data_IF_514141700272
#
_entry.id   IF_514141700272
#
_cell.length_a   1.000
_cell.length_b   1.000
_cell.length_c   1.000
_cell.angle_alpha   90.00
_cell.angle_beta   90.00
_cell.angle_gamma   90.00
#
_symmetry.space_group_name_H-M   'P 1'
#
loop_
_entity.id
_entity.type
_entity.pdbx_description
1 polymer ?
#
# COMPACT_ATOMS: atom_id res chain seq x y z
N UNK A 1 3.58 23.73 -4.99
CA UNK A 1 2.34 23.88 -6.05
C UNK A 1 2.33 22.25 -6.15
N UNK A 2 0.62 21.63 -6.18
CA UNK A 2 1.07 19.76 -6.42
C UNK A 2 0.38 20.14 -7.64
N UNK A 3 0.95 18.97 -8.37
CA UNK A 3 0.47 18.74 -10.01
C UNK A 3 -0.88 18.05 -10.06
N UNK A 4 -1.95 18.58 -10.84
CA UNK A 4 -3.05 17.55 -11.15
C UNK A 4 -2.82 16.34 -12.12
N UNK A 5 -2.96 15.22 -11.22
CA UNK A 5 -2.77 14.09 -12.45
C UNK A 5 -4.30 13.34 -13.02
N UNK A 6 -3.90 13.44 -14.38
CA UNK A 6 -5.20 13.03 -14.99
C UNK A 6 -4.74 11.68 -15.80
N UNK A 7 -3.43 11.14 -15.38
CA UNK A 7 -2.79 9.64 -16.06
C UNK A 7 -2.91 9.41 -14.41
N UNK A 8 -2.36 8.02 -14.56
CA UNK A 8 -1.77 7.25 -13.53
C UNK A 8 0.05 7.71 -13.36
N UNK A 9 0.14 8.12 -11.94
CA UNK A 9 2.12 8.20 -11.29
C UNK A 9 2.38 6.35 -11.00
N UNK A 10 3.29 6.57 -11.49
CA UNK A 10 3.69 5.02 -11.16
C UNK A 10 5.11 5.26 -10.60
N UNK A 11 5.53 4.46 -9.43
CA UNK A 11 7.01 4.31 -9.45
C UNK A 11 7.62 3.36 -9.20
N UNK A 12 8.34 2.04 -9.56
CA UNK A 12 8.36 1.09 -9.94
C UNK A 12 9.68 0.41 -9.64
N UNK A 13 9.90 0.63 -8.55
CA UNK A 13 11.33 0.14 -8.00
C UNK A 13 12.45 1.43 -8.43
N UNK A 14 12.14 2.28 -8.64
CA UNK A 14 13.08 3.59 -8.54
C UNK A 14 13.50 4.55 -6.95
N UNK A 15 14.33 4.77 -6.94
CA UNK A 15 14.97 5.99 -6.12
C UNK A 15 14.27 7.33 -6.36
N UNK A 16 13.38 7.60 -5.76
CA UNK A 16 13.23 9.80 -5.91
C UNK A 16 14.06 10.48 -4.93
N UNK A 17 14.52 11.85 -5.46
CA UNK A 17 14.94 12.20 -4.74
C UNK A 17 14.94 13.49 -3.88
N UNK A 18 13.57 13.79 -4.15
CA UNK A 18 12.27 14.63 -3.02
C UNK A 18 10.67 13.93 -2.84
N UNK A 19 10.03 14.92 -2.64
CA UNK A 19 8.64 14.44 -1.73
C UNK A 19 8.20 14.95 -3.25
N UNK A 20 7.36 13.97 -4.38
CA UNK A 20 6.30 14.20 -5.32
C UNK A 20 4.70 14.62 -4.40
N UNK A 21 4.29 15.71 -4.98
CA UNK A 21 2.92 16.58 -4.37
C UNK A 21 1.84 16.67 -5.73
N UNK A 22 0.65 16.10 -5.45
CA UNK A 22 0.28 15.99 -6.24
C UNK A 22 -1.68 16.26 -5.30
N UNK A 23 -2.46 16.69 -6.27
CA UNK A 23 -3.77 16.95 -6.17
C UNK A 23 -4.79 15.64 -6.92
N UNK A 24 -4.92 14.97 -5.71
CA UNK A 24 -5.85 14.00 -6.00
C UNK A 24 -6.87 13.80 -5.23
N UNK A 25 -8.05 13.41 -5.93
CA UNK A 25 -9.43 12.36 -5.26
C UNK A 25 -9.65 13.70 -3.98
N UNK A 26 -10.04 15.30 -4.50
CA UNK A 26 -10.15 16.41 -3.53
C UNK A 26 -9.21 17.07 -2.64
N UNK A 27 -8.08 15.80 -2.10
CA UNK A 27 -7.10 16.32 -1.56
C UNK A 27 -5.56 16.42 -1.95
N UNK A 28 -4.64 16.21 -1.15
CA UNK A 28 -3.43 16.38 -1.91
C UNK A 28 -2.84 15.21 -1.44
N UNK A 29 -2.19 14.14 -2.31
CA UNK A 29 -1.07 13.19 -1.97
C UNK A 29 0.28 13.70 -2.11
N UNK A 30 0.93 13.04 -1.15
CA UNK A 30 2.55 13.25 -1.56
C UNK A 30 3.29 11.38 -1.71
N UNK A 31 3.92 11.32 -2.50
CA UNK A 31 4.57 9.80 -2.95
C UNK A 31 6.05 10.14 -2.69
N UNK A 32 6.93 9.40 -1.67
CA UNK A 32 8.26 8.82 -1.83
C UNK A 32 8.61 7.46 -1.95
N UNK A 33 9.18 7.22 -2.43
CA UNK A 33 10.09 5.84 -2.64
C UNK A 33 11.72 5.81 -2.73
N UNK A 34 12.17 4.92 -1.57
CA UNK A 34 13.80 5.10 -1.86
C UNK A 34 14.31 3.36 -0.98
N UNK A 35 14.83 3.28 -1.76
CA UNK A 35 15.63 2.00 -0.67
C UNK A 35 16.02 2.51 0.53
N UNK A 36 16.79 1.32 1.64
CA UNK A 36 17.19 1.83 2.95
C UNK A 36 18.64 2.08 2.77
N UNK A 37 19.06 3.16 3.51
CA UNK A 37 20.58 3.98 2.82
C UNK A 37 21.71 3.14 2.93
N UNK A 38 21.34 1.86 3.65
CA UNK A 38 22.79 0.95 3.48
C UNK A 38 22.61 -0.01 2.46
N UNK A 39 21.47 0.07 1.74
CA UNK A 39 21.03 -1.31 1.35
C UNK A 39 22.01 -1.17 -0.29
N UNK A 40 22.46 -1.94 -0.56
CA UNK A 40 23.36 -2.15 -1.99
C UNK A 40 22.39 -2.60 -2.90
N UNK A 41 21.86 -3.14 -2.53
CA UNK A 41 20.56 -4.11 -3.59
C UNK A 41 19.66 -2.43 -4.22
N UNK A 42 18.61 -3.02 -5.40
CA UNK A 42 17.77 -2.21 -5.83
C UNK A 42 16.74 -1.95 -4.75
N UNK A 43 15.81 -0.88 -4.97
CA UNK A 43 14.83 -0.84 -4.49
C UNK A 43 13.87 -1.34 -4.97
N UNK A 44 13.16 -2.30 -3.92
CA UNK A 44 11.96 -3.20 -4.27
C UNK A 44 10.38 -3.23 -4.05
N UNK A 45 10.57 -1.82 -3.61
CA UNK A 45 8.82 -1.13 -3.51
C UNK A 45 8.54 -0.72 -4.62
N UNK A 46 7.34 -0.68 -4.52
CA UNK A 46 6.34 -0.31 -5.94
C UNK A 46 5.32 0.81 -5.51
N UNK A 47 4.69 1.99 -6.09
CA UNK A 47 4.03 2.62 -5.73
C UNK A 47 3.26 3.41 -6.56
N UNK A 48 1.52 3.57 -6.59
CA UNK A 48 0.72 4.05 -7.69
C UNK A 48 0.20 5.00 -7.59
N UNK A 49 -0.36 6.12 -7.84
CA UNK A 49 -1.21 7.15 -7.59
C UNK A 49 -2.77 6.86 -8.99
N UNK A 50 -3.47 6.58 -9.18
CA UNK A 50 -3.95 6.50 -10.31
C UNK A 50 -5.25 6.79 -10.32
N UNK A 51 -5.52 8.01 -10.89
CA UNK A 51 -6.80 9.31 -11.03
C UNK A 51 -8.17 8.77 -11.38
N UNK A 52 -9.35 8.98 -10.95
CA UNK A 52 -10.70 8.61 -11.92
C UNK A 52 -11.70 9.35 -12.10
N UNK A 53 -11.16 11.01 -12.43
CA UNK A 53 -11.76 11.98 -12.61
C UNK A 53 -10.81 12.85 -11.08
N UNK A 54 -12.05 13.80 -10.54
CA UNK A 54 -11.88 14.68 -9.84
C UNK A 54 -11.65 14.87 -8.12
N UNK A 55 -13.21 13.56 -7.64
CA UNK A 55 -13.31 13.13 -6.96
C UNK A 55 -12.65 11.57 -6.94
N UNK A 56 -12.61 10.99 -7.19
CA UNK A 56 -12.33 9.32 -7.28
C UNK A 56 -10.74 8.99 -7.78
N UNK A 57 -10.24 7.79 -7.04
CA UNK A 57 -9.24 7.59 -7.46
C UNK A 57 -8.53 6.28 -6.55
N UNK A 58 -7.26 5.69 -6.85
CA UNK A 58 -7.05 4.73 -5.70
C UNK A 58 -5.47 4.75 -6.00
N UNK A 59 -5.25 4.44 -4.39
CA UNK A 59 -3.57 4.65 -4.12
C UNK A 59 -3.39 3.11 -4.10
N UNK A 60 -1.84 2.74 -4.20
CA UNK A 60 -1.22 1.50 -4.25
C UNK A 60 -0.06 1.60 -3.81
N UNK A 61 0.77 0.91 -2.63
CA UNK A 61 2.01 0.63 -2.40
C UNK A 61 2.19 -0.65 -2.45
N UNK A 62 3.58 -1.54 -2.91
CA UNK A 62 3.96 -2.92 -2.63
C UNK A 62 5.14 -2.87 -2.55
N UNK A 63 5.64 -4.08 -1.69
CA UNK A 63 6.73 -3.94 -1.00
C UNK A 63 7.16 -5.46 -1.93
N UNK A 64 8.30 -5.84 -2.56
CA UNK A 64 8.72 -6.64 -3.45
C UNK A 64 9.65 -7.80 -2.29
N UNK A 65 9.64 -9.21 -2.47
CA UNK A 65 9.85 -10.21 -1.72
C UNK A 65 10.46 -10.88 -2.16
N UNK A 66 11.30 -11.58 -1.93
CA UNK A 66 12.49 -12.91 -2.27
C UNK A 66 13.90 -12.40 -2.85
N UNK A 67 14.21 -11.33 -2.81
CA UNK A 67 15.85 -10.59 -2.84
C UNK A 67 15.33 -10.56 -4.77
N UNK A 68 16.76 -9.59 -4.92
CA UNK A 68 16.80 -9.45 -6.00
C UNK A 68 17.05 -10.33 -7.43
N UNK A 69 16.04 -10.16 -8.41
CA UNK A 69 15.55 -8.97 -9.49
C UNK A 69 13.72 -9.23 -9.01
N UNK A 70 13.91 -10.45 -8.12
CA UNK A 70 12.38 -10.97 -8.50
C UNK A 70 11.39 -10.79 -7.32
N UNK A 71 11.89 -9.39 -6.25
CA UNK A 71 11.12 -9.08 -5.09
C UNK A 71 10.24 -7.66 -5.89
N UNK A 72 11.22 -7.14 -6.74
CA UNK A 72 11.29 -5.85 -7.66
C UNK A 72 10.39 -6.01 -8.74
N UNK A 73 10.40 -7.09 -9.79
CA UNK A 73 9.49 -7.87 -10.73
C UNK A 73 8.03 -7.49 -9.88
N UNK A 74 7.86 -8.52 -8.71
CA UNK A 74 7.06 -8.85 -8.25
C UNK A 74 5.55 -7.43 -8.07
N UNK A 75 6.57 -6.48 -7.29
CA UNK A 75 6.14 -5.85 -7.03
C UNK A 75 5.54 -4.59 -7.99
N UNK A 76 6.34 -4.72 -9.25
CA UNK A 76 5.84 -3.46 -10.50
C UNK A 76 4.98 -4.43 -11.25
N UNK A 77 4.73 -5.85 -11.28
CA UNK A 77 3.37 -6.48 -11.70
C UNK A 77 2.47 -6.64 -11.02
N UNK A 78 2.41 -5.93 -9.72
CA UNK A 78 1.08 -6.16 -8.95
C UNK A 78 0.75 -4.36 -9.08
N UNK A 79 1.88 -3.79 -9.18
CA UNK A 79 1.20 -2.19 -8.83
C UNK A 79 0.61 -1.81 -10.78
N UNK A 80 1.82 -2.47 -12.07
CA UNK A 80 1.00 -2.16 -12.90
C UNK A 80 -0.33 -3.10 -13.19
N UNK A 81 -0.48 -4.40 -12.94
CA UNK A 81 -1.69 -4.86 -13.33
C UNK A 81 -3.03 -4.58 -12.36
N UNK A 82 -2.85 -4.27 -11.41
CA UNK A 82 -4.02 -3.31 -10.87
C UNK A 82 -4.20 -1.73 -10.96
N UNK A 83 -3.21 -1.04 -11.48
CA UNK A 83 -3.36 0.41 -12.38
C UNK A 83 -3.99 -0.11 -13.62
N UNK A 84 -3.61 -0.86 -14.25
CA UNK A 84 -4.61 -1.26 -15.50
C UNK A 84 -6.02 -1.49 -15.32
N UNK A 85 -6.37 -3.00 -14.37
CA UNK A 85 -8.05 -2.58 -14.31
C UNK A 85 -8.61 -1.82 -13.82
N UNK A 86 -8.30 -0.47 -12.87
CA UNK A 86 -8.64 0.47 -12.29
C UNK A 86 -8.97 1.16 -13.30
N UNK A 87 -7.89 1.44 -14.04
CA UNK A 87 -8.21 2.74 -15.32
C UNK A 87 -8.94 2.32 -16.40
N UNK A 88 -9.23 0.89 -16.79
CA UNK A 88 -10.43 0.31 -17.60
C UNK A 88 -11.70 0.61 -16.90
N UNK A 89 -11.79 0.80 -15.55
CA UNK A 89 -12.59 0.58 -14.67
C UNK A 89 -13.43 2.13 -14.56
N UNK A 90 -12.60 3.03 -15.07
CA UNK A 90 -13.04 4.26 -14.70
C UNK A 90 -13.68 4.99 -15.75
N UNK A 91 -15.03 5.59 -14.95
CA UNK A 91 -16.34 5.92 -15.44
C UNK A 91 -16.80 7.17 -14.70
N UNK A 92 -18.08 7.77 -15.09
CA UNK A 92 -18.87 8.74 -14.04
C UNK A 92 -19.26 8.39 -12.70
N UNK A 93 -19.11 7.26 -12.33
CA UNK A 93 -19.74 6.19 -11.14
C UNK A 93 -18.56 5.03 -10.90
N UNK A 94 -17.46 5.81 -10.82
CA UNK A 94 -16.68 4.09 -10.35
C UNK A 94 -16.94 3.72 -9.53
N UNK A 95 -17.10 2.15 -9.64
CA UNK A 95 -16.70 1.31 -8.56
C UNK A 95 -15.69 0.03 -8.85
N UNK A 96 -14.93 0.97 -7.92
CA UNK A 96 -13.41 0.11 -7.99
C UNK A 96 -13.42 -1.29 -7.43
N UNK A 97 -13.90 -1.67 -6.92
CA UNK A 97 -13.92 -2.98 -5.89
C UNK A 97 -13.48 -3.88 -6.82
N UNK A 98 -14.54 -4.45 -7.70
CA UNK A 98 -14.75 -5.62 -8.58
C UNK A 98 -12.78 -5.57 -9.36
N UNK A 99 -12.71 -4.37 -10.04
CA UNK A 99 -12.04 -3.95 -10.53
C UNK A 99 -10.23 -3.91 -9.76
N UNK A 100 -10.38 -3.86 -8.57
CA UNK A 100 -9.59 -4.00 -7.18
C UNK A 100 -8.84 -5.52 -7.29
N UNK A 101 -10.07 -6.35 -6.98
CA UNK A 101 -9.96 -7.80 -6.56
C UNK A 101 -9.62 -8.66 -7.91
N UNK A 102 -10.34 -8.27 -9.09
CA UNK A 102 -9.41 -8.49 -10.63
C UNK A 102 -8.30 -8.46 -10.70
N UNK A 103 -7.84 -7.48 -10.78
CA UNK A 103 -6.60 -6.77 -10.29
C UNK A 103 -5.22 -7.33 -9.54
N UNK A 104 -5.88 -7.86 -8.45
CA UNK A 104 -5.07 -8.52 -7.09
C UNK A 104 -4.94 -10.06 -7.90
N UNK A 105 -5.90 -10.69 -8.13
CA UNK A 105 -6.33 -12.23 -8.67
C UNK A 105 -5.38 -12.00 -9.50
N UNK A 106 -5.58 -11.07 -10.85
CA UNK A 106 -4.65 -10.85 -12.19
C UNK A 106 -2.94 -11.07 -11.73
N UNK A 107 -2.57 -9.78 -10.77
CA UNK A 107 -1.01 -9.66 -10.35
C UNK A 107 -0.91 -11.37 -9.76
N UNK A 108 -1.40 -11.62 -9.04
CA UNK A 108 -0.80 -13.02 -8.27
C UNK A 108 -0.62 -14.24 -9.31
N UNK A 109 -1.69 -14.26 -10.02
CA UNK A 109 -1.53 -15.13 -11.01
C UNK A 109 -0.20 -15.03 -12.16
N UNK A 110 -0.06 -13.77 -12.37
CA UNK A 110 1.42 -13.07 -13.46
C UNK A 110 2.39 -13.03 -12.60
N UNK A 111 2.71 -12.95 -11.15
CA UNK A 111 3.90 -12.84 -10.67
C UNK A 111 4.12 -14.78 -10.41
N UNK A 112 3.44 -15.14 -9.75
CA UNK A 112 3.35 -17.09 -10.14
C UNK A 112 3.93 -17.72 -11.35
N UNK A 113 3.35 -17.02 -12.46
CA UNK A 113 3.64 -17.56 -13.72
C UNK A 113 4.70 -16.84 -14.25
N UNK A 114 5.98 -16.00 -13.34
CA UNK A 114 7.24 -15.70 -13.46
C UNK A 114 8.09 -16.87 -13.18
N UNK A 115 7.83 -18.02 -12.31
CA UNK A 115 8.86 -19.00 -11.22
C UNK A 115 9.81 -18.98 -11.02
N UNK A 116 9.69 -17.71 -10.82
CA UNK A 116 10.60 -16.65 -9.94
C UNK A 116 11.09 -17.03 -8.49
N UNK A 117 10.18 -17.69 -7.88
CA UNK A 117 9.87 -17.60 -6.57
C UNK A 117 10.01 -16.62 -5.65
N UNK A 118 9.59 -15.45 -6.38
CA UNK A 118 9.74 -13.91 -5.77
C UNK A 118 7.85 -13.80 -5.74
N UNK A 119 7.51 -12.70 -4.69
CA UNK A 119 6.45 -12.43 -3.95
C UNK A 119 6.44 -10.78 -3.60
N UNK A 120 5.17 -10.24 -3.37
CA UNK A 120 4.92 -8.86 -2.87
C UNK A 120 4.07 -8.84 -2.13
N UNK A 121 3.90 -7.72 -1.13
CA UNK A 121 2.83 -7.35 -0.57
C UNK A 121 1.98 -6.82 -1.07
N UNK A 122 0.89 -5.97 -0.86
CA UNK A 122 0.15 -4.62 -1.45
C UNK A 122 -1.19 -4.33 -0.72
N UNK A 123 -1.09 -2.67 -0.09
CA UNK A 123 -1.81 -1.73 0.16
C UNK A 123 -2.54 -0.92 -0.37
N UNK A 124 -3.74 -1.07 -0.66
CA UNK A 124 -4.53 -0.14 -1.50
C UNK A 124 -5.49 0.53 -1.02
N UNK A 125 -5.98 1.91 -1.51
CA UNK A 125 -7.07 2.43 -0.57
C UNK A 125 -7.57 2.84 -2.02
N UNK A 126 -9.07 2.78 -2.36
CA UNK A 126 -10.09 3.23 -2.95
C UNK A 126 -10.54 4.83 -2.36
N UNK A 127 -10.76 5.55 -2.60
CA UNK A 127 -11.07 6.68 -2.53
C UNK A 127 -12.63 7.28 -3.45
N UNK A 128 -13.26 7.79 -2.52
CA UNK A 128 -14.53 8.29 -3.96
C UNK A 128 -15.25 9.08 -2.81
N UNK A 129 -15.12 10.80 -3.57
CA UNK A 129 -15.88 11.37 -2.69
C UNK A 129 -15.46 11.52 -0.98
N UNK A 130 -14.44 11.28 -0.93
CA UNK A 130 -14.33 11.26 0.33
C UNK A 130 -14.39 10.08 0.98
N UNK A 131 -14.83 9.10 1.13
CA UNK A 131 -14.84 7.77 1.48
C UNK A 131 -13.98 6.80 1.07
N UNK A 132 -12.86 6.39 2.15
CA UNK A 132 -12.41 5.24 1.10
C UNK A 132 -12.66 4.10 2.09
N UNK A 133 -11.76 2.89 1.00
CA UNK A 133 -11.75 1.81 1.82
C UNK A 133 -10.32 0.54 1.36
N UNK A 134 -9.60 0.36 2.37
CA UNK A 134 -8.62 -0.01 2.31
C UNK A 134 -8.38 -1.46 2.20
N UNK A 135 -7.92 -2.10 1.21
CA UNK A 135 -7.83 -3.83 0.60
C UNK A 135 -5.79 -3.88 1.15
N UNK A 136 -5.68 -4.90 1.69
CA UNK A 136 -4.32 -5.29 1.49
C UNK A 136 -4.10 -6.77 1.40
N UNK A 137 -2.87 -7.40 1.06
CA UNK A 137 -2.04 -8.49 1.10
C UNK A 137 -0.82 -8.15 1.53
N UNK A 138 -0.35 -9.24 2.88
CA UNK A 138 1.00 -8.70 3.55
C UNK A 138 1.17 -7.74 4.93
N UNK A 139 2.27 -7.26 4.84
CA UNK A 139 2.47 -6.52 6.29
C UNK A 139 2.70 -4.88 5.75
N UNK A 140 2.87 -4.51 4.30
CA UNK A 140 2.43 -3.11 3.88
C UNK A 140 1.19 -3.10 4.42
N UNK A 141 1.23 -1.52 5.37
CA UNK A 141 0.16 -0.71 6.13
C UNK A 141 -1.05 0.00 5.36
N UNK A 142 -2.10 0.27 5.92
CA UNK A 142 -2.89 1.51 5.51
C UNK A 142 -3.30 2.49 7.31
N UNK A 143 -2.82 3.33 7.43
CA UNK A 143 -3.07 4.12 9.01
C UNK A 143 -4.04 5.80 8.37
N UNK A 144 -5.07 5.58 8.96
CA UNK A 144 -5.97 6.99 9.04
C UNK A 144 -6.03 7.53 10.45
N UNK A 145 -5.74 8.57 10.27
CA UNK A 145 -5.84 9.74 10.89
C UNK A 145 -6.05 10.63 11.26
N UNK A 146 -7.68 11.29 12.29
CA UNK A 146 -8.02 12.46 12.00
C UNK A 146 -7.68 13.51 12.85
N UNK A 147 -8.21 14.61 13.26
CA UNK A 147 -7.65 15.56 14.07
C UNK A 147 -7.72 15.77 15.34
N UNK A 148 -6.55 15.94 16.12
CA UNK A 148 -6.03 15.39 17.66
C UNK A 148 -5.11 14.04 17.49
N UNK A 149 -4.57 13.67 16.41
CA UNK A 149 -3.79 12.38 16.94
C UNK A 149 -5.17 11.06 16.84
N UNK A 150 -6.02 11.17 16.70
CA UNK A 150 -7.29 10.25 16.42
C UNK A 150 -6.82 9.22 15.65
N UNK A 151 -6.36 7.69 16.14
CA UNK A 151 -6.26 6.55 14.78
C UNK A 151 -7.80 6.21 14.34
N UNK A 152 -8.37 6.45 13.56
CA UNK A 152 -9.47 5.83 12.89
C UNK A 152 -9.00 4.36 12.53
N UNK A 153 -8.31 4.14 11.54
CA UNK A 153 -8.21 2.55 11.67
C UNK A 153 -6.72 2.46 11.20
N UNK A 154 -6.53 1.21 11.30
CA UNK A 154 -5.13 0.80 11.21
C UNK A 154 -5.34 -0.86 10.49
N UNK A 155 -4.60 -1.19 9.51
CA UNK A 155 -4.77 -2.76 8.35
C UNK A 155 -3.80 -3.20 9.94
N UNK A 156 -4.11 -4.64 10.19
CA UNK A 156 -3.63 -5.44 10.92
C UNK A 156 -2.41 -6.19 9.79
N UNK A 157 -0.97 -5.76 9.97
CA UNK A 157 -0.02 -6.74 9.32
C UNK A 157 -0.41 -8.54 9.27
N UNK A 158 -0.40 -8.99 7.91
CA UNK A 158 -0.66 -10.41 7.91
C UNK A 158 1.22 -10.54 8.48
N UNK A 159 1.47 -10.97 9.45
CA UNK A 159 2.20 -11.07 10.21
C UNK A 159 2.23 -11.85 11.37
N UNK A 160 3.17 -12.65 11.56
CA UNK A 160 2.98 -13.52 13.51
C UNK A 160 3.04 -12.19 14.52
N UNK A 161 3.55 -11.37 14.18
CA UNK A 161 3.78 -9.79 15.29
C UNK A 161 2.28 -9.22 14.90
N UNK A 162 1.75 -8.83 13.60
CA UNK A 162 0.98 -8.29 13.44
C UNK A 162 -0.14 -9.42 13.59
N UNK A 163 -0.60 -10.34 13.78
CA UNK A 163 -1.68 -10.99 14.79
C UNK A 163 -1.41 -10.99 16.53
N UNK A 164 -0.03 -11.01 16.81
CA UNK A 164 0.12 -11.45 18.05
C UNK A 164 -0.28 -10.01 18.63
N UNK A 165 -0.38 -8.93 18.03
CA UNK A 165 -0.55 -7.48 18.86
C UNK A 165 -2.16 -7.31 18.48
N UNK A 166 -2.79 -7.60 17.48
CA UNK A 166 -4.45 -7.90 17.60
C UNK A 166 -4.32 -8.88 18.64
N UNK A 167 -4.11 -9.98 18.73
CA UNK A 167 -4.60 -10.64 20.10
C UNK A 167 -4.18 -10.46 21.64
N UNK A 168 -3.74 -9.26 21.32
CA UNK A 168 -3.11 -8.49 22.60
C UNK A 168 -1.94 -9.27 23.73
N UNK A 169 -1.43 -10.32 22.72
CA UNK A 169 -0.07 -10.76 23.35
C UNK A 169 1.48 -9.91 23.08
N UNK A 170 1.31 -9.25 22.37
CA UNK A 170 2.70 -8.37 21.83
C UNK A 170 1.91 -7.02 21.94
N UNK A 171 2.52 -5.80 22.59
CA UNK A 171 2.37 -4.25 22.37
C UNK A 171 2.92 -3.71 21.36
N UNK A 172 2.55 -3.29 20.63
CA UNK A 172 2.84 -2.21 19.30
C UNK A 172 4.09 -1.61 19.48
N UNK A 173 4.18 -1.04 20.66
CA UNK A 173 5.80 -0.14 20.96
C UNK A 173 7.17 -1.49 20.96
N UNK A 174 6.96 -2.77 21.53
CA UNK A 174 7.88 -3.54 21.54
C UNK A 174 8.04 -4.29 20.33
N UNK A 175 6.86 -4.60 19.38
CA UNK A 175 7.42 -5.21 17.73
C UNK A 175 8.45 -4.93 17.13
N UNK A 176 8.82 -3.62 17.02
CA UNK A 176 9.96 -3.07 16.65
C UNK A 176 11.21 -3.89 16.90
N UNK A 177 11.59 -4.40 18.25
CA UNK A 177 11.99 -5.24 18.21
C UNK A 177 12.33 -6.64 18.38
N UNK A 178 11.00 -6.95 17.64
CA UNK A 178 10.76 -8.18 17.76
C UNK A 178 11.63 -9.24 16.83
N UNK A 179 11.77 -10.42 16.69
CA UNK A 179 12.62 -10.98 15.56
C UNK A 179 12.19 -11.19 14.43
N UNK A 180 11.02 -11.53 14.78
CA UNK A 180 9.80 -12.05 13.52
C UNK A 180 9.50 -11.27 12.80
N UNK A 181 9.61 -10.22 12.94
CA UNK A 181 8.96 -8.50 12.42
C UNK A 181 9.16 -9.09 10.89
N UNK A 182 9.92 -9.72 10.34
CA UNK A 182 10.32 -9.64 8.95
C UNK A 182 9.32 -11.01 8.47
N UNK A 183 8.74 -11.23 9.06
CA UNK A 183 8.13 -12.41 8.66
C UNK A 183 7.23 -12.22 8.63
N UNK A 184 6.38 -12.36 6.73
CA UNK A 184 5.32 -12.25 6.08
C UNK A 184 4.51 -13.47 5.84
N UNK A 185 3.25 -13.67 6.22
CA UNK A 185 2.60 -14.85 6.23
C UNK A 185 1.40 -14.82 5.23
N UNK A 186 1.54 -14.06 4.47
CA UNK A 186 0.01 -13.71 3.25
C UNK A 186 1.11 -12.99 1.75
N UNK A 187 1.13 -13.51 0.87
CA UNK A 187 1.71 -12.89 -0.48
C UNK A 187 0.64 -12.71 -1.50
N UNK A 188 1.58 -11.90 -2.62
CA UNK A 188 1.31 -11.71 -3.84
C UNK A 188 1.96 -12.38 -4.64
N UNK A 189 1.89 -14.19 -5.11
CA UNK A 189 3.00 -14.59 -5.47
C UNK A 189 2.95 -16.14 -5.00
N UNK A 190 1.44 -16.45 -4.14
CA UNK A 190 1.10 -17.87 -3.48
C UNK A 190 -0.29 -17.98 -3.69
N UNK A 191 -0.34 -19.31 -3.83
CA UNK A 191 -1.48 -20.07 -3.96
C UNK A 191 -2.77 -19.92 -2.84
N UNK A 192 -2.57 -19.96 -1.58
CA UNK A 192 -3.32 -19.80 -0.36
C UNK A 192 -3.59 -17.53 -0.20
N UNK A 193 -3.22 -17.39 -1.32
CA UNK A 193 -3.05 -15.55 -0.75
C UNK A 193 -4.23 -14.94 -0.62
N UNK A 194 -4.51 -14.46 0.46
CA UNK A 194 -6.12 -14.12 0.73
C UNK A 194 -5.62 -12.18 0.97
N UNK A 195 -7.24 -11.54 0.07
CA UNK A 195 -7.26 -9.73 0.13
C UNK A 195 -8.00 -10.09 1.54
N UNK A 196 -7.18 -8.94 2.55
CA UNK A 196 -8.47 -8.28 3.12
C UNK A 196 -8.66 -7.07 2.93
N UNK A 197 -10.24 -6.91 3.12
CA UNK A 197 -10.89 -5.90 2.94
C UNK A 197 -12.08 -4.93 4.05
N UNK A 198 -10.76 -3.50 4.36
CA UNK A 198 -11.49 -2.91 5.67
C UNK A 198 -12.67 -2.02 5.58
N UNK A 199 -13.34 -1.88 6.27
CA UNK A 199 -14.83 -1.18 5.95
C UNK A 199 -14.41 0.30 5.26
N UNK A 200 -15.56 0.61 4.81
CA UNK A 200 -15.99 2.05 4.23
C UNK A 200 -15.55 3.55 5.50
N UNK A 201 -14.57 4.12 5.37
CA UNK A 201 -14.17 5.20 6.08
C UNK A 201 -14.39 6.46 5.72
N UNK A 202 -15.44 7.54 6.50
CA UNK A 202 -15.30 8.47 5.66
C UNK A 202 -14.47 9.64 6.48
N UNK A 203 -13.71 10.62 5.51
CA UNK A 203 -12.79 11.17 5.23
C UNK A 203 -13.02 12.74 6.06
N UNK A 204 -13.18 13.28 7.14
CA UNK A 204 -13.36 14.52 7.54
C UNK A 204 -12.01 15.28 7.10
N UNK A 205 -12.32 16.96 6.58
CA UNK A 205 -11.48 17.89 6.41
C UNK A 205 -10.22 17.85 7.75
N UNK A 206 -8.81 17.45 6.82
CA UNK A 206 -7.78 17.46 7.63
C UNK A 206 -7.20 15.59 7.95
N UNK A 207 -8.17 14.95 7.74
CA UNK A 207 -7.93 13.56 8.27
C UNK A 207 -6.61 13.52 7.32
N UNK A 208 -5.95 12.64 7.68
CA UNK A 208 -4.52 11.85 7.02
C UNK A 208 -4.59 10.41 7.04
N UNK A 209 -4.56 10.36 5.17
CA UNK A 209 -3.91 8.67 5.05
C UNK A 209 -3.00 8.08 4.88
N UNK A 210 -2.39 7.34 5.23
CA UNK A 210 -0.65 6.77 5.33
C UNK A 210 -0.47 5.54 4.60
N UNK A 211 -0.32 5.48 3.69
CA UNK A 211 0.11 3.94 2.89
C UNK A 211 1.59 3.58 3.31
N UNK A 212 1.67 2.65 3.69
CA UNK A 212 3.56 2.11 3.67
C UNK A 212 3.77 1.11 3.56
N UNK A 213 5.33 0.56 2.78
CA UNK A 213 5.62 -0.46 3.27
C UNK A 213 6.16 -0.46 4.58
N UNK A 214 6.90 -1.58 4.82
CA UNK A 214 8.03 -1.99 6.50
C UNK A 214 8.63 -1.01 6.89
N UNK A 215 9.57 -0.50 5.41
CA UNK A 215 10.37 0.58 5.62
C UNK A 215 9.85 1.97 6.35
N UNK A 216 8.55 1.79 6.50
CA UNK A 216 7.73 2.90 7.61
C UNK A 216 7.31 2.39 9.03
N UNK A 217 6.49 1.44 8.57
CA UNK A 217 5.69 0.64 10.25
C UNK A 217 6.75 -0.25 10.70
N UNK A 218 7.72 -0.65 10.28
CA UNK A 218 8.86 -1.31 11.13
C UNK A 218 9.47 -0.30 11.82
N UNK A 219 9.96 1.11 11.57
CA UNK A 219 10.80 2.14 12.03
C UNK A 219 9.54 3.23 12.97
N UNK A 220 8.59 3.27 12.49
CA UNK A 220 7.38 4.30 13.51
C UNK A 220 6.39 3.75 13.48
N UNK A 221 5.88 3.22 14.78
CA UNK A 221 4.55 2.63 14.97
C UNK A 221 3.46 3.79 15.08
N UNK A 222 2.28 3.80 14.42
CA UNK A 222 0.95 4.49 14.42
C UNK A 222 1.06 5.46 15.89
N UNK A 223 1.58 5.41 16.70
CA UNK A 223 1.28 6.05 18.07
C UNK A 223 2.43 7.59 17.36
N UNK A 224 3.33 7.24 17.04
CA UNK A 224 5.14 8.77 16.62
C UNK A 224 4.31 9.10 14.84
N UNK A 225 3.73 8.17 14.15
CA UNK A 225 2.99 8.25 12.97
C UNK A 225 2.23 9.58 13.22
N UNK A 226 1.28 9.77 14.01
CA UNK A 226 0.21 10.56 14.56
C UNK A 226 0.86 11.78 15.06
N UNK A 227 1.88 12.10 15.76
CA UNK A 227 2.37 12.97 16.14
C UNK A 227 3.18 14.15 15.31
N UNK A 228 3.54 13.66 14.13
CA UNK A 228 4.17 14.22 13.08
C UNK A 228 3.19 15.16 11.95
#
# INVERSE_FOLDING_TARGET
>A
MGITLTEPELYLGEDVTGIATFHFAQGVACAWTGRAPDKESDNEDALGLIPCGSNAGVLVVADGLGGLPSGKQASSIAVRQVSRNIVASCNEHPVFREAILDGIEQANQRVMATGTGGGTTIAMVEIVNRTIRPYHVGDSEILVTGQRGRIKHQTISHSPVGYAIEAGRLEAGDAIHDEERHLVSNIIGATDMRVEIGPRITLAPLDTLVIGSDGLFDNLHAGEIKEI
#
